data_IF_935819047889
#
_entry.id   IF_935819047889
#
_cell.length_a   1.000
_cell.length_b   1.000
_cell.length_c   1.000
_cell.angle_alpha   90.00
_cell.angle_beta   90.00
_cell.angle_gamma   90.00
#
_symmetry.space_group_name_H-M   'P 1'
#
loop_
_entity.id
_entity.type
_entity.pdbx_description
1 polymer ?
#
# COMPACT_ATOMS: atom_id res chain seq x y z
N UNK A 1 -10.66 -20.38 22.08
CA UNK A 1 -10.34 -19.08 22.68
C UNK A 1 -11.55 -17.86 23.03
N UNK A 2 -10.82 -17.44 23.84
CA UNK A 2 -11.91 -16.43 24.91
C UNK A 2 -11.48 -15.23 23.51
N UNK A 3 -13.23 -14.59 23.13
CA UNK A 3 -13.61 -12.94 22.50
C UNK A 3 -13.70 -11.62 23.63
N UNK A 4 -12.97 -10.56 23.23
CA UNK A 4 -12.96 -10.13 24.06
C UNK A 4 -13.98 -8.67 23.09
N UNK A 5 -15.20 -8.06 23.76
CA UNK A 5 -16.03 -7.05 23.34
C UNK A 5 -15.30 -5.16 23.64
N UNK A 6 -14.94 -4.92 22.36
CA UNK A 6 -14.74 -3.56 22.86
C UNK A 6 -15.79 -2.69 22.72
N UNK A 7 -16.25 -1.98 23.28
CA UNK A 7 -17.07 -0.88 22.87
C UNK A 7 -16.69 0.48 22.24
N UNK A 8 -15.80 0.60 22.22
CA UNK A 8 -15.24 2.16 22.10
C UNK A 8 -14.19 1.55 20.79
N UNK A 9 -14.12 1.97 19.29
CA UNK A 9 -12.99 1.88 18.55
C UNK A 9 -11.82 2.25 18.21
N UNK A 10 -11.01 1.42 19.01
CA UNK A 10 -9.74 2.03 19.02
C UNK A 10 -9.45 2.91 17.67
N UNK A 11 -8.43 3.91 17.47
CA UNK A 11 -8.54 4.98 15.92
C UNK A 11 -7.47 3.68 15.40
N UNK A 12 -6.42 3.15 15.85
CA UNK A 12 -5.39 2.55 14.92
C UNK A 12 -6.65 1.05 14.29
N UNK A 13 -7.47 0.80 14.62
CA UNK A 13 -8.15 -0.20 14.39
C UNK A 13 -9.51 0.50 13.29
N UNK A 14 -9.76 1.77 13.68
CA UNK A 14 -10.47 2.69 12.44
C UNK A 14 -9.71 2.75 11.54
N UNK A 15 -8.29 3.21 11.41
CA UNK A 15 -7.68 3.43 10.17
C UNK A 15 -7.12 1.62 9.49
N UNK A 16 -7.58 0.69 10.30
CA UNK A 16 -7.01 -0.33 9.61
C UNK A 16 -8.00 -0.46 8.80
N UNK A 17 -9.48 -0.54 9.28
CA UNK A 17 -10.57 -0.84 8.69
C UNK A 17 -11.25 0.10 7.26
N UNK A 18 -10.69 1.50 7.63
CA UNK A 18 -10.57 2.19 6.47
C UNK A 18 -9.74 1.71 5.08
N UNK A 19 -8.36 1.25 5.98
CA UNK A 19 -7.21 0.47 4.43
C UNK A 19 -8.23 -0.63 3.74
N UNK A 20 -8.76 -1.79 4.98
CA UNK A 20 -9.67 -2.88 4.38
C UNK A 20 -10.54 -2.41 3.38
N UNK A 21 -11.27 -1.43 3.60
CA UNK A 21 -12.29 -1.02 2.44
C UNK A 21 -11.95 -0.45 1.38
N UNK A 22 -10.72 0.56 1.63
CA UNK A 22 -9.74 0.62 0.20
C UNK A 22 -9.25 0.00 -0.57
N UNK A 23 -8.77 -1.30 0.30
CA UNK A 23 -8.27 -2.77 -0.01
C UNK A 23 -9.67 -3.04 -1.30
N UNK A 24 -10.44 -3.61 -0.92
CA UNK A 24 -11.44 -3.96 -1.43
C UNK A 24 -11.85 -3.21 -2.53
N UNK A 25 -11.68 -2.59 -2.68
CA UNK A 25 -12.14 -1.09 -4.05
C UNK A 25 -10.81 -1.87 -5.23
N UNK A 26 -9.61 -2.20 -4.75
CA UNK A 26 -8.55 -2.85 -5.39
C UNK A 26 -8.28 -4.65 -6.02
N UNK A 27 -9.26 -4.93 -5.00
CA UNK A 27 -9.71 -6.59 -5.58
C UNK A 27 -9.90 -7.03 -7.29
N UNK A 28 -10.13 -5.66 -7.79
CA UNK A 28 -10.37 -6.00 -9.22
C UNK A 28 -9.06 -6.23 -10.01
N UNK A 29 -7.76 -5.61 -9.74
CA UNK A 29 -6.72 -5.28 -10.02
C UNK A 29 -5.24 -5.92 -8.89
N UNK A 30 -5.88 -6.61 -8.23
CA UNK A 30 -4.59 -7.05 -7.09
C UNK A 30 -5.50 -7.76 -5.77
N UNK A 31 -5.24 -8.57 -5.24
CA UNK A 31 -5.83 -9.32 -4.19
C UNK A 31 -4.53 -9.42 -2.76
N UNK A 32 -3.13 -8.66 -3.23
CA UNK A 32 -2.39 -9.03 -2.32
C UNK A 32 -1.98 -7.31 -2.01
N UNK A 33 -1.41 -7.08 -1.48
CA UNK A 33 -0.49 -6.16 -0.82
C UNK A 33 0.75 -6.13 0.39
N UNK A 34 1.63 -5.86 -0.39
CA UNK A 34 2.86 -5.96 0.75
C UNK A 34 3.37 -4.39 0.99
N UNK A 35 3.55 -3.80 2.39
CA UNK A 35 3.79 -2.34 2.88
C UNK A 35 5.52 -2.27 3.41
N UNK A 36 6.14 -1.79 2.84
CA UNK A 36 7.92 -1.85 3.44
C UNK A 36 7.72 -0.12 3.55
N UNK A 37 7.98 0.44 5.06
CA UNK A 37 7.97 2.11 4.80
C UNK A 37 9.65 1.82 5.53
N UNK A 38 10.27 2.93 4.79
CA UNK A 38 11.82 3.20 4.92
C UNK A 38 12.06 4.30 5.78
N UNK A 39 11.67 4.27 7.21
CA UNK A 39 11.49 5.84 8.20
C UNK A 39 12.58 6.48 7.67
N UNK A 40 13.74 6.41 7.50
CA UNK A 40 14.70 7.20 7.54
C UNK A 40 14.68 8.15 6.20
N UNK A 41 14.47 7.53 5.02
CA UNK A 41 14.06 7.95 3.95
C UNK A 41 12.50 8.84 3.89
N UNK A 42 11.79 8.07 4.70
CA UNK A 42 10.57 8.61 4.69
C UNK A 42 9.65 8.06 3.05
N UNK A 43 10.15 6.78 2.79
CA UNK A 43 9.62 6.10 1.64
C UNK A 43 8.84 5.23 1.83
N UNK A 44 7.64 5.01 1.25
CA UNK A 44 6.90 3.92 2.00
C UNK A 44 6.64 2.63 0.04
N UNK A 45 7.26 1.89 0.15
CA UNK A 45 7.50 0.84 -1.04
C UNK A 45 5.65 0.07 -0.69
N UNK A 46 5.24 0.35 -1.81
CA UNK A 46 3.63 -0.46 -2.18
C UNK A 46 3.47 -1.89 -3.06
N UNK A 47 3.70 -3.32 -2.82
CA UNK A 47 3.79 -4.31 -3.48
C UNK A 47 2.59 -4.94 -3.91
N UNK A 48 2.24 -5.24 -5.21
CA UNK A 48 0.71 -5.49 -4.93
C UNK A 48 0.98 -7.42 -5.89
N UNK A 49 2.36 -8.25 -6.31
CA UNK A 49 2.69 -9.28 -6.05
C UNK A 49 4.30 -9.76 -5.97
N UNK A 50 4.30 -10.45 -5.35
CA UNK A 50 5.75 -11.24 -4.73
C UNK A 50 5.64 -12.23 -5.61
N UNK A 51 7.40 -12.18 -6.42
CA UNK A 51 8.63 -11.56 -6.62
C UNK A 51 8.02 -10.14 -7.51
N UNK A 52 8.14 -9.12 -7.15
CA UNK A 52 7.20 -7.92 -7.69
C UNK A 52 7.45 -7.88 -9.53
N UNK A 53 8.73 -8.36 -10.00
CA UNK A 53 9.27 -8.28 -11.51
C UNK A 53 8.93 -7.22 -12.01
N UNK A 54 8.95 -5.52 -11.99
CA UNK A 54 8.93 -5.00 -12.14
C UNK A 54 10.13 -4.74 -13.72
N UNK A 55 9.38 -4.51 -14.67
CA UNK A 55 10.16 -4.19 -15.84
C UNK A 55 10.75 -2.39 -16.34
N UNK A 56 9.89 -1.92 -15.88
CA UNK A 56 9.76 -0.29 -16.47
C UNK A 56 9.22 0.15 -14.75
N UNK A 57 9.82 1.54 -14.60
CA UNK A 57 9.74 2.21 -13.39
C UNK A 57 8.96 3.73 -14.36
N UNK A 58 8.16 4.55 -13.86
CA UNK A 58 7.05 5.57 -14.42
C UNK A 58 7.07 6.77 -13.08
N UNK A 59 7.81 7.72 -13.27
CA UNK A 59 8.06 8.74 -12.33
C UNK A 59 7.07 9.77 -12.16
N UNK A 60 6.52 10.20 -11.61
CA UNK A 60 5.11 11.13 -11.67
C UNK A 60 6.16 12.38 -10.98
N UNK A 61 5.39 13.64 -11.20
CA UNK A 61 5.41 14.85 -10.63
C UNK A 61 5.35 15.09 -9.37
N UNK A 62 4.52 14.03 -8.70
CA UNK A 62 4.70 14.32 -7.27
C UNK A 62 4.97 13.29 -6.21
N UNK A 63 6.16 13.07 -7.06
CA UNK A 63 7.05 11.88 -5.60
C UNK A 63 6.71 10.56 -5.77
N UNK A 64 6.04 10.03 -6.70
CA UNK A 64 5.32 8.62 -7.14
C UNK A 64 5.90 8.20 -8.05
N UNK A 65 6.51 6.67 -7.76
CA UNK A 65 7.14 5.61 -9.08
C UNK A 65 6.36 5.19 -8.95
N UNK A 66 5.61 4.52 -10.38
CA UNK A 66 4.86 3.93 -10.41
C UNK A 66 5.99 2.38 -11.46
N UNK A 67 5.51 1.38 -10.42
CA UNK A 67 6.38 0.01 -10.76
C UNK A 67 5.29 -0.57 -12.09
N UNK A 68 5.79 -1.10 -13.27
CA UNK A 68 4.80 -1.92 -13.91
C UNK A 68 5.55 -2.76 -14.03
N UNK A 69 4.72 -4.41 -14.88
CA UNK A 69 5.25 -5.00 -15.90
C UNK A 69 4.46 -5.00 -16.98
N UNK A 70 4.81 -4.76 -18.57
CA UNK A 70 4.21 -4.33 -19.42
C UNK A 70 2.58 -3.34 -18.72
N UNK A 71 1.53 -4.14 -19.04
CA UNK A 71 0.47 -2.80 -18.59
C UNK A 71 -0.08 -2.82 -17.35
N UNK A 72 0.92 -4.21 -16.69
CA UNK A 72 0.28 -4.11 -15.06
C UNK A 72 0.94 -3.32 -14.13
N UNK A 73 0.07 -2.57 -13.55
CA UNK A 73 1.10 -1.98 -12.28
C UNK A 73 1.11 -2.84 -11.07
N UNK A 74 2.76 -2.76 -10.72
CA UNK A 74 2.85 -4.19 -9.97
C UNK A 74 3.13 -3.46 -8.42
N UNK A 75 3.36 -2.20 -8.29
CA UNK A 75 3.80 -1.74 -7.43
C UNK A 75 3.92 -0.25 -7.97
N UNK A 76 4.25 0.58 -6.44
CA UNK A 76 4.17 1.96 -6.30
C UNK A 76 5.63 2.55 -4.81
N UNK A 77 6.61 3.44 -5.30
CA UNK A 77 7.29 3.77 -4.63
C UNK A 77 6.61 5.36 -4.67
N UNK A 78 6.71 5.89 -2.34
CA UNK A 78 5.84 6.82 -2.72
C UNK A 78 7.04 7.72 -1.52
N UNK A 79 7.70 8.36 -2.35
CA UNK A 79 8.44 9.74 -1.26
C UNK A 79 7.94 10.53 -1.07
N UNK A 80 8.37 10.57 0.36
CA UNK A 80 7.68 12.00 1.06
C UNK A 80 6.59 11.65 1.62
N UNK A 81 6.10 10.15 1.90
CA UNK A 81 5.28 9.51 2.42
C UNK A 81 3.87 10.26 3.49
N UNK A 82 5.27 10.51 4.29
CA UNK A 82 4.99 11.24 5.78
C UNK A 82 4.18 12.64 5.74
N UNK A 83 4.40 13.42 4.53
CA UNK A 83 3.85 14.30 4.18
C UNK A 83 2.84 14.99 3.35
N UNK A 84 2.21 13.69 2.78
CA UNK A 84 0.96 13.79 2.07
C UNK A 84 -0.27 13.71 2.98
#
# INVERSE_FOLDING_TARGET
MATVTVKKRDNFIGKCITMASDMLTLTTKTNHLWLDYDKEADVLYMSFRKPQGATKTIETDDDILTRKDGKDIVGLTILNASTR
#
